data_IF_102596000423
#
_entry.id   IF_102596000423
#
_cell.length_a   1.000
_cell.length_b   1.000
_cell.length_c   1.000
_cell.angle_alpha   90.00
_cell.angle_beta   90.00
_cell.angle_gamma   90.00
#
_symmetry.space_group_name_H-M   'P 1'
#
loop_
_entity.id
_entity.type
_entity.pdbx_description
1 polymer ?
#
# COMPACT_ATOMS: atom_id res chain seq x y z
N UNK A 1 -22.35 18.81 -13.15
CA UNK A 1 -21.19 18.13 -13.26
C UNK A 1 -21.51 17.30 -12.66
N UNK A 2 -21.50 15.75 -12.70
CA UNK A 2 -21.37 14.61 -11.48
C UNK A 2 -20.00 15.01 -11.41
N UNK A 3 -19.65 15.37 -9.63
CA UNK A 3 -17.93 14.64 -9.16
C UNK A 3 -18.13 13.19 -9.45
N UNK A 4 -17.36 13.43 -10.38
CA UNK A 4 -16.84 12.03 -10.89
C UNK A 4 -15.58 11.02 -9.71
N UNK A 5 -16.32 10.31 -9.14
CA UNK A 5 -15.50 9.77 -7.77
C UNK A 5 -14.05 9.37 -8.48
N UNK A 6 -13.61 9.97 -8.27
CA UNK A 6 -12.03 10.03 -8.57
C UNK A 6 -11.70 8.81 -8.37
N UNK A 7 -11.73 7.49 -8.85
CA UNK A 7 -11.57 5.91 -8.64
C UNK A 7 -10.50 5.98 -9.07
N UNK A 8 -8.88 5.83 -8.77
CA UNK A 8 -7.78 6.34 -8.46
C UNK A 8 -7.14 4.89 -9.07
N UNK A 9 -6.90 4.90 -9.98
CA UNK A 9 -6.49 3.08 -10.87
C UNK A 9 -5.23 2.77 -9.52
N UNK A 10 -5.35 1.54 -9.70
CA UNK A 10 -4.36 0.54 -8.70
C UNK A 10 -3.26 0.26 -9.07
N UNK A 11 -3.20 0.55 -10.65
CA UNK A 11 -1.38 0.61 -11.22
C UNK A 11 -0.92 1.57 -11.25
N UNK A 12 -1.80 2.89 -10.96
CA UNK A 12 -1.29 4.09 -10.37
C UNK A 12 -0.71 4.53 -8.89
N UNK A 13 -1.16 3.62 -7.99
CA UNK A 13 -1.38 3.81 -6.97
C UNK A 13 -0.15 2.30 -6.57
N UNK A 14 1.27 3.27 -6.48
CA UNK A 14 2.66 2.63 -6.19
C UNK A 14 3.28 2.86 -4.52
N UNK A 15 3.61 2.10 -4.25
CA UNK A 15 4.09 1.99 -2.51
C UNK A 15 5.84 1.99 -2.99
N UNK A 16 6.60 2.66 -1.85
CA UNK A 16 7.86 2.19 -1.68
C UNK A 16 8.38 0.83 -1.18
N UNK A 17 8.73 -0.50 -1.75
CA UNK A 17 9.00 -1.55 -1.20
C UNK A 17 10.61 -1.39 -0.55
N UNK A 18 11.08 -2.73 -0.32
CA UNK A 18 12.42 -2.83 0.28
C UNK A 18 13.17 -2.11 -0.70
N UNK A 19 12.90 -3.22 -2.29
CA UNK A 19 14.14 -2.94 -3.30
C UNK A 19 13.73 -2.44 -4.81
N UNK A 20 12.22 -2.32 -4.76
CA UNK A 20 11.71 -1.99 -5.79
C UNK A 20 10.39 -1.51 -5.55
N UNK A 21 9.71 -0.47 -5.87
CA UNK A 21 8.45 -0.07 -6.40
C UNK A 21 6.84 -0.85 -5.63
N UNK A 22 6.16 -1.15 -6.04
CA UNK A 22 5.07 -2.38 -5.43
C UNK A 22 3.66 -1.63 -5.76
N UNK A 23 2.80 -1.99 -6.45
CA UNK A 23 1.81 -1.56 -7.01
C UNK A 23 0.58 -1.71 -5.60
N UNK A 24 -0.39 -1.46 -5.04
CA UNK A 24 -1.36 -1.35 -4.45
C UNK A 24 -2.04 -3.09 -4.79
N UNK A 25 -2.17 -3.50 -5.95
CA UNK A 25 -2.76 -4.75 -6.79
C UNK A 25 -1.65 -5.92 -6.31
N UNK A 26 -0.51 -5.40 -6.38
CA UNK A 26 0.55 -6.75 -6.06
C UNK A 26 0.52 -6.61 -4.56
N UNK A 27 0.44 -6.01 -3.32
CA UNK A 27 0.18 -5.59 -1.88
C UNK A 27 -1.30 -6.28 -1.64
N UNK A 28 -2.14 -6.28 -2.40
CA UNK A 28 -3.66 -7.01 -2.16
C UNK A 28 -3.01 -8.47 -2.78
N UNK A 29 -2.82 -8.66 -3.70
CA UNK A 29 -2.41 -10.36 -4.19
C UNK A 29 -1.69 -10.92 -3.73
N UNK A 30 -0.99 -10.58 -2.82
CA UNK A 30 0.34 -11.10 -1.75
C UNK A 30 -0.26 -10.98 -0.57
N UNK A 31 -1.22 -10.78 -0.08
CA UNK A 31 -2.20 -11.09 1.65
C UNK A 31 -1.50 -9.18 2.21
N UNK A 32 -0.58 -8.55 1.66
CA UNK A 32 -0.20 -7.27 2.38
C UNK A 32 -0.93 -6.37 2.56
N UNK A 33 -2.26 -6.27 1.97
CA UNK A 33 -3.03 -5.15 1.91
C UNK A 33 -4.76 -5.88 1.75
N UNK A 34 -5.22 -5.28 3.08
CA UNK A 34 -6.68 -6.16 3.11
C UNK A 34 -7.78 -5.22 2.25
N UNK A 35 -8.63 -6.10 1.57
CA UNK A 35 -9.77 -5.34 0.43
C UNK A 35 -10.06 -4.25 0.84
N UNK A 36 -10.63 -4.09 1.78
CA UNK A 36 -11.25 -2.98 2.29
C UNK A 36 -10.13 -1.75 2.54
N UNK A 37 -8.75 -2.13 2.60
CA UNK A 37 -8.23 -0.72 2.57
C UNK A 37 -7.91 -0.65 1.15
N UNK A 38 -7.68 -1.55 0.20
CA UNK A 38 -7.72 -1.70 -1.05
C UNK A 38 -8.70 -0.71 -1.85
N UNK A 39 -10.15 -1.05 -1.36
CA UNK A 39 -11.15 -0.16 -1.85
C UNK A 39 -11.21 1.22 -1.30
N UNK A 40 -10.64 1.68 0.29
CA UNK A 40 -10.62 2.96 0.14
C UNK A 40 -9.47 3.75 -0.87
N UNK A 41 -8.36 2.79 -1.08
CA UNK A 41 -7.35 3.37 -2.25
C UNK A 41 -7.61 3.78 -3.31
N UNK A 42 -8.48 2.83 -3.69
CA UNK A 42 -9.06 2.96 -5.48
C UNK A 42 -10.32 4.26 -4.61
N UNK A 43 -11.15 4.45 -4.36
CA UNK A 43 -11.85 5.35 -3.67
C UNK A 43 -11.52 6.87 -3.33
N UNK A 44 -10.16 6.51 -3.43
CA UNK A 44 -9.77 7.99 -2.79
C UNK A 44 -9.87 8.63 -1.58
N UNK A 45 -10.58 7.57 -0.25
CA UNK A 45 -10.94 7.77 1.26
C UNK A 45 -9.62 7.94 1.77
N UNK A 46 -8.44 6.65 1.21
CA UNK A 46 -7.18 6.98 1.80
C UNK A 46 -6.18 7.16 0.89
N UNK A 47 -5.23 7.92 1.21
CA UNK A 47 -4.13 7.74 -0.01
C UNK A 47 -2.61 7.01 0.17
N UNK A 48 -2.11 6.68 -0.54
CA UNK A 48 -0.67 5.63 -0.52
C UNK A 48 0.27 6.66 0.72
N UNK A 49 0.44 7.20 0.68
CA UNK A 49 1.36 7.45 2.27
C UNK A 49 0.77 7.56 3.18
N UNK A 50 -0.46 7.65 3.91
CA UNK A 50 -1.06 7.27 4.90
C UNK A 50 -0.91 5.82 5.40
N UNK A 51 -1.48 5.18 4.55
CA UNK A 51 -1.21 3.54 4.30
C UNK A 51 -0.25 2.98 4.32
N UNK A 52 0.95 3.78 3.95
CA UNK A 52 2.29 3.20 3.82
C UNK A 52 2.92 3.17 5.45
N UNK A 53 2.32 4.44 6.09
CA UNK A 53 2.62 4.79 7.55
C UNK A 53 2.08 3.64 8.10
N UNK A 54 1.38 3.08 8.01
CA UNK A 54 0.20 2.67 8.89
C UNK A 54 0.83 0.71 8.68
N UNK A 55 0.86 0.49 7.78
CA UNK A 55 1.79 -0.88 7.20
C UNK A 55 3.03 -0.28 7.53
N UNK A 56 4.15 0.36 7.28
CA UNK A 56 5.44 0.49 7.59
C UNK A 56 6.46 -1.18 8.02
N UNK A 57 5.35 -1.77 9.28
CA UNK A 57 5.97 -2.52 9.95
C UNK A 57 6.07 -4.03 8.64
N UNK A 58 5.11 -4.12 8.12
CA UNK A 58 4.51 -5.39 6.91
C UNK A 58 5.21 -4.67 5.15
N UNK A 59 5.81 -3.81 5.05
CA UNK A 59 6.33 -3.53 3.97
C UNK A 59 8.06 -3.19 4.22
N UNK A 60 8.49 -3.00 5.36
CA UNK A 60 10.25 -2.51 5.31
C UNK A 60 10.61 -3.82 5.86
N UNK A 61 9.55 -4.76 6.84
CA UNK A 61 10.38 -5.67 7.79
C UNK A 61 9.99 -4.87 8.76
N UNK A 62 10.00 -6.01 10.50
CA UNK A 62 11.01 -5.64 11.53
C UNK A 62 12.21 -5.09 11.60
N UNK A 63 12.81 -4.83 11.03
CA UNK A 63 14.49 -4.52 10.60
C UNK A 63 15.37 -6.02 10.67
N UNK A 64 16.19 -6.30 10.25
CA UNK A 64 17.23 -7.33 10.41
C UNK A 64 17.27 -7.59 11.39
N UNK A 65 16.96 -8.94 12.48
CA UNK A 65 17.72 -9.71 13.10
C UNK A 65 19.25 -9.43 13.32
N UNK A 66 19.54 -8.50 13.95
CA UNK A 66 21.41 -8.41 14.02
C UNK A 66 21.71 -9.17 14.96
N UNK A 67 22.42 -10.29 14.83
CA UNK A 67 23.46 -11.03 15.00
C UNK A 67 22.82 -11.81 16.62
N UNK A 68 23.07 -13.20 17.31
CA UNK A 68 23.57 -13.19 18.42
C UNK A 68 24.38 -12.71 19.19
N UNK A 69 24.56 -11.61 20.36
CA UNK A 69 25.44 -11.32 21.23
C UNK A 69 25.93 -12.43 21.82
#
# INVERSE_FOLDING_TARGET
>A
LLPIAERKDPSKLMFDGVRKPVSAQQLLECGMLDKPTFDKLIKGEKTVPEVSVDKKVILKGTGPIAGVV
#
